data_IF_905492145181
#
_entry.id   IF_905492145181
#
_cell.length_a   1.000
_cell.length_b   1.000
_cell.length_c   1.000
_cell.angle_alpha   90.00
_cell.angle_beta   90.00
_cell.angle_gamma   90.00
#
_symmetry.space_group_name_H-M   'P 1'
#
loop_
_entity.id
_entity.type
_entity.pdbx_description
1 polymer ?
#
# COMPACT_ATOMS: atom_id res chain seq x y z
N UNK A 1 -13.07 15.82 -4.23
CA UNK A 1 -12.14 14.40 -3.96
C UNK A 1 -11.15 14.66 -3.26
N UNK A 2 -10.82 14.74 -2.24
CA UNK A 2 -9.76 14.77 -1.48
C UNK A 2 -8.68 13.76 -1.71
N UNK A 3 -7.28 14.26 -1.73
CA UNK A 3 -6.76 12.83 -1.61
C UNK A 3 -6.92 11.53 -0.67
N UNK A 4 -7.52 12.01 0.53
CA UNK A 4 -7.68 10.97 2.02
C UNK A 4 -8.44 9.88 0.87
N UNK A 5 -9.72 10.61 0.15
CA UNK A 5 -11.29 9.74 -0.51
C UNK A 5 -10.64 9.17 -1.83
N UNK A 6 -9.27 9.32 -2.49
CA UNK A 6 -8.73 8.69 -3.24
C UNK A 6 -8.17 7.53 -2.94
N UNK A 7 -7.10 7.19 -1.87
CA UNK A 7 -6.25 6.80 -1.19
C UNK A 7 -7.32 5.52 -0.84
N UNK A 8 -8.41 5.93 -0.25
CA UNK A 8 -8.96 4.76 0.50
C UNK A 8 -9.91 3.95 -0.77
N UNK A 9 -10.22 4.64 -1.74
CA UNK A 9 -10.44 3.79 -3.55
C UNK A 9 -9.41 2.86 -3.59
N UNK A 10 -8.32 3.18 -3.97
CA UNK A 10 -7.11 2.24 -3.96
C UNK A 10 -7.19 1.22 -2.71
N UNK A 11 -7.30 1.44 -1.46
CA UNK A 11 -7.28 0.63 -0.55
C UNK A 11 -8.80 -0.79 -1.12
N UNK A 12 -9.53 -0.18 -1.26
CA UNK A 12 -11.06 -0.90 -1.45
C UNK A 12 -10.51 -1.80 -3.01
N UNK A 13 -9.43 -1.24 -3.46
CA UNK A 13 -9.42 -2.08 -4.75
C UNK A 13 -8.49 -3.56 -4.35
N UNK A 14 -7.23 -3.03 -3.18
CA UNK A 14 -6.32 -3.43 -3.21
C UNK A 14 -6.97 -4.71 -1.84
N UNK A 15 -8.05 -4.63 -0.96
CA UNK A 15 -9.03 -5.34 -0.20
C UNK A 15 -9.51 -6.50 -0.90
N UNK A 16 -10.00 -5.89 -2.14
CA UNK A 16 -10.63 -7.55 -3.11
C UNK A 16 -9.34 -8.22 -3.62
N UNK A 17 -8.06 -7.74 -3.82
CA UNK A 17 -6.71 -8.45 -4.09
C UNK A 17 -6.53 -9.27 -2.76
N UNK A 18 -6.55 -8.82 -1.70
CA UNK A 18 -6.21 -9.31 -0.76
C UNK A 18 -7.26 -10.40 0.01
N UNK A 19 -8.15 -10.41 -0.30
CA UNK A 19 -9.83 -11.45 -0.43
C UNK A 19 -9.16 -12.49 -1.32
N UNK A 20 -8.82 -12.17 -2.71
CA UNK A 20 -8.30 -13.00 -3.41
C UNK A 20 -7.35 -13.99 -3.22
N UNK A 21 -6.25 -13.04 -2.80
CA UNK A 21 -4.71 -13.92 -2.41
C UNK A 21 -4.65 -14.68 -1.10
N UNK A 22 -5.96 -14.37 -0.30
CA UNK A 22 -5.76 -15.43 0.70
C UNK A 22 -6.84 -16.62 0.56
N UNK A 23 -7.90 -16.63 -0.49
CA UNK A 23 -8.87 -17.41 -0.60
C UNK A 23 -7.41 -18.49 -1.88
N UNK A 24 -6.65 -17.72 -2.55
CA UNK A 24 -5.82 -18.37 -3.99
C UNK A 24 -4.65 -19.18 -3.27
N UNK A 25 -3.55 -18.35 -2.61
CA UNK A 25 -2.12 -18.74 -1.79
C UNK A 25 -2.38 -20.33 -1.54
N UNK A 26 -3.09 -20.62 -0.70
CA UNK A 26 -2.87 -21.91 0.17
C UNK A 26 -3.00 -23.20 -0.98
N UNK A 27 -3.84 -22.99 -2.15
CA UNK A 27 -4.08 -23.85 -3.32
C UNK A 27 -2.97 -24.16 -4.27
N UNK A 28 -1.89 -23.05 -4.62
CA UNK A 28 -1.03 -22.65 -5.38
C UNK A 28 0.26 -24.05 -5.42
N UNK A 29 -0.06 -24.46 -6.92
CA UNK A 29 0.86 -25.94 -6.03
C UNK A 29 2.62 -25.67 -6.29
N UNK A 30 3.01 -24.48 -7.09
CA UNK A 30 4.32 -24.37 -7.45
C UNK A 30 5.04 -23.20 -6.46
N UNK A 31 6.45 -22.97 -6.37
CA UNK A 31 7.00 -22.28 -5.97
C UNK A 31 6.88 -20.40 -6.93
N UNK A 32 6.98 -21.03 -8.21
CA UNK A 32 6.73 -19.83 -9.17
C UNK A 32 5.68 -19.29 -9.73
N UNK A 33 4.04 -19.85 -8.74
CA UNK A 33 3.00 -19.41 -9.37
C UNK A 33 2.61 -18.83 -7.78
N UNK A 34 3.57 -18.55 -6.64
CA UNK A 34 3.25 -18.20 -5.60
C UNK A 34 3.98 -16.79 -5.84
N UNK A 35 5.58 -16.54 -6.38
CA UNK A 35 6.32 -15.83 -6.32
C UNK A 35 5.68 -14.24 -7.68
N UNK A 36 5.13 -15.36 -8.89
CA UNK A 36 4.28 -14.31 -9.79
C UNK A 36 3.32 -13.82 -9.05
N UNK A 37 2.42 -14.33 -8.12
CA UNK A 37 1.56 -13.24 -7.13
C UNK A 37 2.04 -12.36 -6.15
N UNK A 38 3.13 -12.84 -5.28
CA UNK A 38 4.04 -11.91 -5.05
C UNK A 38 4.38 -10.97 -5.72
N UNK A 39 5.03 -10.92 -7.00
CA UNK A 39 5.73 -10.09 -7.54
C UNK A 39 4.44 -9.19 -7.80
N UNK A 40 3.65 -9.27 -8.20
CA UNK A 40 2.07 -8.59 -8.55
C UNK A 40 1.62 -7.79 -7.29
N UNK A 41 1.48 -8.46 -6.22
CA UNK A 41 0.82 -7.55 -5.09
C UNK A 41 2.26 -6.69 -4.41
N UNK A 42 3.61 -6.60 -4.34
CA UNK A 42 4.65 -6.26 -4.15
C UNK A 42 4.60 -4.70 -5.26
N UNK A 43 4.16 -4.99 -6.80
CA UNK A 43 4.39 -3.62 -7.87
C UNK A 43 3.02 -2.69 -7.29
N UNK A 44 2.17 -3.40 -7.24
CA UNK A 44 0.75 -2.63 -6.21
C UNK A 44 1.51 -1.94 -5.11
N UNK A 45 1.71 -2.33 -4.50
CA UNK A 45 1.97 -1.72 -3.06
C UNK A 45 3.06 -0.93 -3.12
N UNK A 46 3.93 -0.71 -3.97
CA UNK A 46 5.03 -0.13 -3.94
C UNK A 46 4.38 0.90 -4.78
N UNK A 47 3.94 1.32 -5.63
CA UNK A 47 3.25 2.15 -6.69
C UNK A 47 2.12 3.02 -5.59
N UNK A 48 1.21 2.45 -4.83
CA UNK A 48 0.75 2.79 -3.47
C UNK A 48 1.45 3.59 -2.51
N UNK A 49 2.27 3.07 -1.87
CA UNK A 49 3.20 3.59 -1.02
C UNK A 49 3.81 4.95 -1.48
N UNK A 50 4.69 4.62 -2.34
CA UNK A 50 5.31 5.83 -3.15
C UNK A 50 4.18 7.25 -3.33
N UNK A 51 3.29 6.90 -3.49
CA UNK A 51 2.31 7.83 -3.54
C UNK A 51 2.07 8.51 -2.25
N UNK A 52 1.71 7.66 -1.54
CA UNK A 52 1.28 7.89 0.48
C UNK A 52 2.54 8.79 0.74
N UNK A 53 4.00 8.55 0.69
CA UNK A 53 5.06 9.10 1.01
C UNK A 53 5.01 10.50 0.61
N UNK A 54 5.16 10.59 -0.78
CA UNK A 54 4.79 12.28 -1.49
C UNK A 54 3.13 12.86 -0.95
N UNK A 55 2.33 12.25 -1.08
CA UNK A 55 0.91 12.99 -1.40
C UNK A 55 0.22 12.87 0.05
N UNK A 56 0.62 12.10 1.33
CA UNK A 56 0.21 12.22 2.51
C UNK A 56 1.28 12.41 3.67
N UNK A 57 2.19 11.84 3.51
CA UNK A 57 3.33 11.43 4.56
C UNK A 57 3.87 12.81 4.56
N UNK A 58 5.06 13.33 3.90
CA UNK A 58 5.58 14.44 4.11
C UNK A 58 4.74 15.75 4.14
N UNK A 59 3.40 15.90 3.53
CA UNK A 59 2.80 16.64 4.19
C UNK A 59 2.37 16.44 4.99
N UNK A 60 1.92 15.90 6.35
CA UNK A 60 1.82 15.47 7.52
C UNK A 60 2.94 15.10 8.33
N UNK A 61 4.29 15.12 7.78
CA UNK A 61 5.61 14.84 8.56
C UNK A 61 5.41 15.90 9.74
N UNK A 62 5.08 16.74 10.05
CA UNK A 62 5.75 17.66 11.65
C UNK A 62 4.06 16.68 12.37
N UNK A 63 3.28 16.61 11.78
CA UNK A 63 1.75 15.89 12.88
C UNK A 63 2.55 14.44 13.29
N UNK A 64 2.86 13.55 11.64
CA UNK A 64 3.46 13.03 12.28
C UNK A 64 4.59 12.40 13.03
N UNK A 65 5.24 13.04 13.20
CA UNK A 65 6.46 12.96 14.02
C UNK A 65 5.52 13.92 15.94
N UNK A 66 5.23 14.74 15.79
CA UNK A 66 4.13 14.57 17.19
C UNK A 66 3.73 14.10 17.59
N UNK A 67 3.38 12.60 17.41
CA UNK A 67 2.32 11.90 17.83
C UNK A 67 3.14 10.73 17.47
N UNK A 68 4.42 10.19 17.17
CA UNK A 68 5.23 9.18 17.18
C UNK A 68 4.78 8.26 16.16
N UNK A 69 4.08 8.59 15.34
CA UNK A 69 3.23 7.59 14.15
C UNK A 69 4.34 7.50 13.22
N UNK A 70 5.34 8.63 12.96
CA UNK A 70 6.43 8.66 11.49
C UNK A 70 7.11 7.47 11.22
N UNK A 71 7.62 6.98 12.50
CA UNK A 71 8.10 5.76 12.73
C UNK A 71 8.21 4.66 12.38
N UNK A 72 6.81 4.52 13.21
CA UNK A 72 5.85 3.17 12.48
C UNK A 72 5.49 3.20 11.36
N UNK A 73 5.20 4.22 10.76
CA UNK A 73 4.62 3.59 9.42
C UNK A 73 5.53 3.36 8.37
N UNK A 74 6.53 3.71 8.79
CA UNK A 74 7.73 3.17 7.41
C UNK A 74 8.25 1.78 8.01
N UNK A 75 8.03 1.86 9.11
CA UNK A 75 7.95 0.21 9.86
C UNK A 75 7.30 -0.52 8.95
N UNK A 76 5.97 -0.21 9.12
CA UNK A 76 5.19 -1.16 8.77
C UNK A 76 5.27 -1.07 6.98
N UNK A 77 6.03 -0.75 6.05
CA UNK A 77 5.55 -0.50 5.36
C UNK A 77 6.88 -1.77 4.47
N UNK A 78 8.21 -1.42 5.60
CA UNK A 78 9.41 -2.06 5.83
C UNK A 78 9.00 -3.84 5.98
N UNK A 79 8.00 -4.09 6.90
CA UNK A 79 7.56 -5.20 7.30
C UNK A 79 7.06 -5.98 6.32
N UNK A 80 5.98 -5.22 5.38
CA UNK A 80 5.21 -5.85 4.33
C UNK A 80 6.22 -6.45 2.99
N UNK A 81 7.41 -4.88 2.87
CA UNK A 81 8.12 -5.57 1.69
C UNK A 81 9.49 -6.80 1.98
N UNK A 82 9.58 -6.65 3.19
CA UNK A 82 10.93 -7.95 3.68
C UNK A 82 9.66 -9.57 3.30
N UNK A 83 8.55 -9.58 4.05
CA UNK A 83 7.63 -10.52 3.64
C UNK A 83 7.43 -10.59 2.17
N UNK A 84 7.02 -9.38 1.33
CA UNK A 84 7.30 -9.95 -0.36
C UNK A 84 8.55 -10.60 -1.12
N UNK A 85 9.59 -9.53 -0.65
CA UNK A 85 11.04 -10.52 -1.12
C UNK A 85 11.34 -11.93 -0.51
N UNK A 86 10.52 -12.09 0.68
CA UNK A 86 11.09 -13.34 1.44
C UNK A 86 10.21 -14.58 0.15
N UNK A 87 8.59 -13.80 0.59
CA UNK A 87 8.00 -14.66 -0.55
C UNK A 87 8.53 -14.94 -2.27
N UNK A 88 9.25 -14.45 -2.73
CA UNK A 88 9.89 -14.08 -3.62
C UNK A 88 10.98 -15.16 -4.04
N UNK A 89 11.80 -15.51 -2.76
CA UNK A 89 13.15 -15.31 -2.39
C UNK A 89 13.26 -17.07 -1.99
N UNK A 90 12.78 -17.52 -1.31
CA UNK A 90 12.58 -18.73 -0.52
C UNK A 90 12.20 -19.91 -1.74
N UNK A 91 12.93 -21.34 -1.91
CA UNK A 91 13.03 -22.47 -2.34
C UNK A 91 11.98 -23.12 -1.84
N UNK A 92 11.49 -22.78 -0.64
CA UNK A 92 9.90 -23.98 -0.04
C UNK A 92 8.81 -22.87 -0.26
N UNK A 93 8.17 -23.96 -1.42
CA UNK A 93 6.36 -23.90 -1.09
C UNK A 93 5.74 -23.30 -0.41
N UNK A 94 5.89 -23.88 1.07
CA UNK A 94 4.91 -23.57 2.03
C UNK A 94 5.62 -22.56 2.75
N UNK A 95 7.29 -22.17 3.11
CA UNK A 95 7.52 -20.53 3.43
C UNK A 95 6.65 -19.67 2.49
N UNK A 96 7.40 -19.74 1.00
CA UNK A 96 6.64 -18.79 -0.08
C UNK A 96 5.09 -18.16 0.14
N UNK A 97 4.03 -19.38 0.41
CA UNK A 97 2.37 -19.41 0.98
C UNK A 97 2.72 -18.08 2.14
N UNK A 98 3.66 -18.69 3.11
CA UNK A 98 3.57 -18.40 4.41
C UNK A 98 3.85 -16.57 4.13
N UNK A 99 4.98 -16.38 3.87
CA UNK A 99 5.50 -14.90 3.52
C UNK A 99 4.23 -14.26 2.42
N UNK A 100 3.90 -14.98 1.58
CA UNK A 100 2.66 -13.77 0.96
C UNK A 100 1.94 -13.71 1.86
N UNK A 101 1.26 -14.74 2.52
CA UNK A 101 0.41 -14.41 3.62
C UNK A 101 0.51 -13.44 4.39
N UNK A 102 1.21 -14.10 5.04
CA UNK A 102 2.20 -12.71 5.76
C UNK A 102 2.30 -11.03 5.60
N UNK A 103 2.45 -11.04 4.33
CA UNK A 103 2.90 -9.36 3.64
C UNK A 103 1.19 -9.24 3.50
N UNK A 104 0.14 -10.03 2.88
CA UNK A 104 -1.26 -9.24 3.24
C UNK A 104 -1.79 -8.87 4.10
N UNK A 105 -1.61 -9.43 5.23
CA UNK A 105 -1.93 -9.31 6.81
C UNK A 105 -1.03 -8.26 7.42
N UNK A 106 -0.17 -8.22 6.93
CA UNK A 106 0.42 -6.64 7.46
C UNK A 106 0.27 -5.77 6.87
N UNK A 107 -0.39 -5.84 5.29
CA UNK A 107 -0.86 -4.72 4.77
C UNK A 107 -2.38 -4.38 5.08
N UNK A 108 -3.12 -5.43 5.33
CA UNK A 108 -4.38 -5.27 5.59
C UNK A 108 -4.24 -4.78 7.21
N UNK A 109 -3.15 -4.55 8.23
CA UNK A 109 -2.96 -3.68 9.62
C UNK A 109 -3.13 -2.45 9.34
N UNK A 110 -1.57 -2.36 8.21
CA UNK A 110 -1.54 -1.30 7.97
C UNK A 110 -2.65 -0.40 7.43
N UNK A 111 -3.40 -0.86 6.18
CA UNK A 111 -4.39 0.50 6.02
C UNK A 111 -5.57 0.62 6.88
N UNK A 112 -5.69 -0.81 7.92
CA UNK A 112 -7.08 -0.19 8.96
C UNK A 112 -6.26 0.66 9.72
N UNK A 113 -4.95 0.75 10.26
CA UNK A 113 -4.25 2.30 10.49
C UNK A 113 -4.80 3.32 10.16
N UNK A 114 -4.51 3.36 8.97
CA UNK A 114 -4.10 4.59 8.07
C UNK A 114 -5.90 4.84 7.88
N UNK A 115 -6.78 4.37 7.28
CA UNK A 115 -8.39 4.62 7.18
C UNK A 115 -8.87 5.15 8.93
N UNK A 116 -8.22 4.55 9.92
CA UNK A 116 -8.73 4.95 10.87
C UNK A 116 -8.37 5.45 12.13
N UNK A 117 -6.87 6.06 11.65
CA UNK A 117 -5.98 7.12 12.27
C UNK A 117 -5.64 8.17 11.29
N UNK A 118 -5.15 7.79 10.41
CA UNK A 118 -4.19 8.59 9.46
C UNK A 118 -4.74 9.79 8.85
N UNK A 119 -6.07 8.91 8.00
CA UNK A 119 -6.54 9.89 7.03
C UNK A 119 -7.73 10.81 7.59
N UNK A 120 -8.49 10.31 9.31
CA UNK A 120 -9.04 11.29 10.01
C UNK A 120 -7.92 12.01 10.23
N UNK A 121 -6.78 12.11 11.07
CA UNK A 121 -5.96 13.12 11.44
C UNK A 121 -5.28 13.99 10.34
N UNK A 122 -5.61 13.80 8.84
CA UNK A 122 -4.81 14.55 7.66
C UNK A 122 -6.43 15.64 7.24
N UNK A 123 -6.92 15.21 7.63
CA UNK A 123 -8.36 15.75 7.22
C UNK A 123 -8.88 17.00 8.30
N UNK A 124 -8.09 16.45 9.86
CA UNK A 124 -7.91 17.54 10.43
C UNK A 124 -7.17 18.34 10.93
N UNK A 125 -6.21 17.81 10.43
CA UNK A 125 -4.60 19.13 10.14
C UNK A 125 -4.39 20.33 9.04
N UNK A 126 -4.56 19.18 8.01
CA UNK A 126 -4.81 20.02 6.65
C UNK A 126 -5.99 20.83 6.21
N UNK A 127 -5.92 21.86 5.52
CA UNK A 127 -7.08 22.30 5.02
C UNK A 127 -7.57 22.18 3.65
N UNK A 128 -9.19 21.97 4.00
CA UNK A 128 -9.28 21.24 2.99
C UNK A 128 -9.23 21.31 1.62
N UNK A 129 -8.70 22.82 1.22
CA UNK A 129 -8.30 23.37 -0.14
C UNK A 129 -6.82 22.62 -0.31
N UNK A 130 -5.64 21.99 0.64
CA UNK A 130 -4.58 21.68 0.53
C UNK A 130 -4.91 20.15 0.33
N UNK A 131 -5.91 19.26 0.87
CA UNK A 131 -6.47 17.83 0.99
C UNK A 131 -6.81 17.84 -0.89
N UNK A 132 -7.65 18.84 -1.46
CA UNK A 132 -7.72 18.80 -3.02
C UNK A 132 -6.68 18.67 -3.75
N UNK A 133 -6.21 20.04 -3.52
CA UNK A 133 -4.83 20.18 -4.27
C UNK A 133 -3.92 18.91 -4.55
N UNK A 134 -3.65 18.31 -3.29
CA UNK A 134 -2.84 16.93 -3.51
C UNK A 134 -3.50 15.79 -4.25
N UNK A 135 -4.79 15.95 -4.37
CA UNK A 135 -6.24 15.08 -4.82
C UNK A 135 -5.66 15.73 -6.43
N UNK A 136 -5.57 16.29 -7.02
CA UNK A 136 -5.48 16.80 -8.04
C UNK A 136 -3.98 16.40 -8.63
N UNK A 137 -2.37 16.75 -7.63
CA UNK A 137 -1.36 16.01 -8.16
C UNK A 137 -1.64 14.42 -8.37
N UNK A 138 -2.07 13.61 -7.47
CA UNK A 138 -2.30 12.47 -7.67
C UNK A 138 -2.95 11.98 -8.69
N UNK A 139 -4.17 12.45 -9.30
CA UNK A 139 -4.62 12.47 -11.15
C UNK A 139 -3.97 12.84 -12.31
N UNK A 140 -3.06 13.75 -11.58
CA UNK A 140 -1.91 13.93 -12.74
C UNK A 140 -0.97 12.77 -12.77
N UNK A 141 -0.53 12.46 -11.98
CA UNK A 141 0.03 10.93 -11.30
C UNK A 141 0.07 9.93 -12.13
N UNK A 142 -1.30 10.07 -12.15
CA UNK A 142 -2.10 8.88 -12.46
C UNK A 142 -1.90 8.35 -14.09
N UNK A 143 -2.81 9.82 -14.69
CA UNK A 143 -2.71 10.33 -15.96
C UNK A 143 -1.36 10.11 -16.49
N UNK A 144 -0.53 10.35 -16.12
CA UNK A 144 0.88 10.51 -16.54
C UNK A 144 1.53 8.71 -16.70
N UNK A 145 1.02 8.08 -15.88
CA UNK A 145 1.40 6.69 -15.82
C UNK A 145 0.43 6.14 -16.90
N UNK A 146 -0.65 6.46 -17.31
CA UNK A 146 -1.61 6.15 -18.37
C UNK A 146 -1.37 6.14 -19.23
N UNK A 147 -0.60 7.35 -19.96
CA UNK A 147 -0.25 8.11 -20.94
C UNK A 147 1.20 7.96 -21.38
N UNK A 148 1.93 7.16 -20.62
CA UNK A 148 3.18 6.71 -21.38
C UNK A 148 3.80 5.31 -21.75
N UNK A 149 2.20 5.06 -22.24
CA UNK A 149 1.99 3.74 -23.43
C UNK A 149 1.64 3.73 -24.85
N UNK A 150 1.46 5.35 -24.82
CA UNK A 150 1.22 5.64 -25.89
C UNK A 150 2.35 6.30 -27.35
N UNK A 151 3.44 5.77 -26.33
CA UNK A 151 4.56 6.92 -27.44
C UNK A 151 5.92 5.64 -27.56
#
# INVERSE_FOLDING_TARGET
MKITEALLAEHAVFHNLFDYAERTVPRLKTVAEVRSLAHLVEALLLAHSHTEEQLLVEPLEHCLEQIGHRQTFHQEHQEIDDHLKRAQTVRSLKQARHHLLAAVVSSRKHFDKEERIVFPLAEQHLKSRTLTELCSTWTEHRNRAIGQDEA
#
